data_IF_893613834028
#
_entry.id   IF_893613834028
#
_cell.length_a   1.000
_cell.length_b   1.000
_cell.length_c   1.000
_cell.angle_alpha   90.00
_cell.angle_beta   90.00
_cell.angle_gamma   90.00
#
_symmetry.space_group_name_H-M   'P 1'
#
loop_
_entity.id
_entity.type
_entity.pdbx_description
1 polymer ?
#
# COMPACT_ATOMS: atom_id res chain seq x y z
N UNK A 1 -3.37 5.28 31.17
CA UNK A 1 -2.09 5.32 30.92
C UNK A 1 -1.42 4.15 30.50
N UNK A 2 -1.84 3.30 31.33
CA UNK A 2 -1.47 1.92 30.68
C UNK A 2 -1.68 1.07 29.33
N UNK A 3 -3.15 1.16 29.25
CA UNK A 3 -3.20 0.66 27.78
C UNK A 3 -2.93 1.99 27.16
N UNK A 4 -3.04 2.99 26.66
CA UNK A 4 -2.32 4.10 26.25
C UNK A 4 -1.07 3.62 25.39
N UNK A 5 0.24 3.31 26.28
CA UNK A 5 1.43 2.88 25.89
C UNK A 5 1.65 1.38 25.34
N UNK A 6 0.10 0.45 25.71
CA UNK A 6 0.59 -1.15 25.16
C UNK A 6 0.04 -0.66 23.27
N UNK A 7 -0.86 -0.18 23.72
CA UNK A 7 -1.69 0.20 22.11
C UNK A 7 -0.69 0.74 21.21
N UNK A 8 0.03 1.74 21.63
CA UNK A 8 1.05 2.92 20.78
C UNK A 8 2.50 1.24 20.38
N UNK A 9 2.56 0.50 21.33
CA UNK A 9 3.83 0.14 21.08
C UNK A 9 3.10 -1.34 20.12
N UNK A 10 2.04 -1.91 20.17
CA UNK A 10 1.40 -2.07 19.20
C UNK A 10 1.44 -1.93 17.89
N UNK A 11 1.02 -0.38 17.56
CA UNK A 11 1.01 0.09 16.19
C UNK A 11 2.38 0.60 15.80
N UNK A 12 3.91 0.97 16.72
CA UNK A 12 4.95 0.47 16.78
C UNK A 12 5.47 -0.37 15.44
N UNK A 13 4.62 -1.61 15.75
CA UNK A 13 5.24 -2.84 15.28
C UNK A 13 3.70 -3.24 13.81
N UNK A 14 3.12 -2.38 13.54
CA UNK A 14 2.22 -2.48 12.21
C UNK A 14 2.84 -2.44 11.01
N UNK A 15 2.82 -3.12 10.23
CA UNK A 15 3.16 -2.77 9.12
C UNK A 15 2.70 -1.09 8.19
N UNK A 16 3.37 0.22 7.81
CA UNK A 16 3.64 1.40 7.90
C UNK A 16 2.44 1.40 7.06
N UNK A 17 2.28 0.78 5.75
CA UNK A 17 0.57 0.93 4.99
C UNK A 17 -0.24 0.82 5.37
N UNK A 18 -0.56 -0.47 6.30
CA UNK A 18 -1.62 -1.25 7.18
C UNK A 18 -1.91 -0.13 8.42
N UNK A 19 -0.73 0.23 8.95
CA UNK A 19 -1.26 1.56 10.09
C UNK A 19 -1.21 3.02 9.25
N UNK A 20 -1.14 3.35 8.13
CA UNK A 20 -1.61 4.46 7.32
C UNK A 20 -3.11 4.04 7.53
N UNK A 21 -3.50 3.07 6.57
CA UNK A 21 -4.91 2.97 6.55
C UNK A 21 -5.86 3.02 7.28
N UNK A 22 -5.66 2.02 8.56
CA UNK A 22 -6.14 2.31 9.67
C UNK A 22 -6.03 3.86 10.62
N UNK A 23 -4.93 4.55 10.28
CA UNK A 23 -5.76 6.21 10.93
C UNK A 23 -6.60 6.61 10.26
N UNK A 24 -6.47 6.45 8.57
CA UNK A 24 -7.41 7.12 7.37
C UNK A 24 -8.92 6.28 8.24
N UNK A 25 -9.03 5.29 8.38
CA UNK A 25 -10.25 5.19 8.39
C UNK A 25 -11.04 5.33 10.11
N UNK A 26 -9.70 5.54 11.01
CA UNK A 26 -10.34 5.88 12.45
C UNK A 26 -10.12 8.08 12.01
N UNK A 27 -9.66 8.29 11.36
CA UNK A 27 -10.35 9.82 11.27
C UNK A 27 -11.44 9.99 10.52
N UNK A 28 -11.37 9.25 9.75
CA UNK A 28 -13.06 9.31 9.21
C UNK A 28 -14.25 8.95 9.23
N UNK A 29 -14.16 8.80 10.80
CA UNK A 29 -15.14 8.16 11.61
C UNK A 29 -15.72 6.48 11.14
N UNK A 30 -14.83 5.48 10.42
CA UNK A 30 -15.23 4.52 10.18
C UNK A 30 -15.56 4.04 11.43
N UNK A 31 -15.21 3.82 12.54
CA UNK A 31 -15.24 2.86 13.99
C UNK A 31 -16.92 3.75 14.32
N UNK A 32 -17.96 2.85 14.06
CA UNK A 32 -18.97 2.85 14.50
C UNK A 32 -19.91 2.52 16.38
N UNK A 33 -18.92 1.63 16.37
CA UNK A 33 -19.44 1.11 18.27
C UNK A 33 -18.03 0.82 18.46
N UNK A 34 -17.48 0.98 19.68
CA UNK A 34 -16.91 0.09 20.75
C UNK A 34 -17.55 -0.30 22.26
N UNK A 35 -17.19 -1.57 22.36
CA UNK A 35 -17.95 -2.01 23.60
C UNK A 35 -16.38 -2.54 24.35
N UNK A 36 -16.27 -2.22 26.04
CA UNK A 36 -15.10 -3.11 26.61
C UNK A 36 -15.66 -3.20 27.93
N UNK A 37 -15.67 -4.54 28.30
CA UNK A 37 -15.73 -5.13 29.26
C UNK A 37 -14.38 -6.27 29.67
N UNK A 38 -13.83 -5.72 30.88
CA UNK A 38 -12.76 -7.02 31.23
C UNK A 38 -11.77 -7.09 30.73
N UNK A 39 -11.15 -6.14 29.86
CA UNK A 39 -10.10 -6.25 29.07
C UNK A 39 -10.08 -6.19 27.82
N UNK A 40 -11.02 -7.00 27.22
CA UNK A 40 -11.91 -7.03 26.34
C UNK A 40 -12.58 -6.26 25.22
N UNK A 41 -12.14 -5.44 24.11
CA UNK A 41 -12.83 -4.83 23.06
C UNK A 41 -13.53 -5.71 21.92
N UNK A 42 -14.77 -4.99 22.23
CA UNK A 42 -15.56 -5.55 20.92
C UNK A 42 -15.77 -4.15 20.10
N UNK A 43 -15.14 -4.20 18.33
CA UNK A 43 -15.62 -2.64 17.80
C UNK A 43 -16.17 -2.92 16.91
N UNK A 44 -17.29 -2.33 16.49
CA UNK A 44 -17.77 -2.23 14.57
C UNK A 44 -17.23 -1.04 14.16
N UNK A 45 -16.90 -1.47 12.46
CA UNK A 45 -15.66 -0.73 11.89
C UNK A 45 -16.53 -0.60 10.75
N UNK A 46 -17.31 0.04 9.80
CA UNK A 46 -17.65 0.30 8.90
C UNK A 46 -16.60 0.22 7.04
N UNK A 47 -16.75 -0.49 6.58
CA UNK A 47 -15.46 -1.16 5.73
C UNK A 47 -16.77 -1.17 4.33
N UNK A 48 -16.33 -1.86 3.20
CA UNK A 48 -16.63 -2.28 1.70
C UNK A 48 -18.15 -3.03 1.89
N UNK A 49 -18.38 -3.65 3.29
CA UNK A 49 -19.88 -3.96 3.28
C UNK A 49 -20.74 -3.64 3.80
N UNK A 50 -22.11 -3.43 3.51
CA UNK A 50 -23.28 -2.97 4.14
C UNK A 50 -23.50 -3.02 5.79
N UNK A 51 -22.62 -4.50 6.30
CA UNK A 51 -22.62 -4.67 8.27
C UNK A 51 -21.02 -4.05 7.90
N UNK A 52 -20.85 -3.51 9.18
CA UNK A 52 -19.45 -3.02 9.88
C UNK A 52 -19.07 -4.72 9.95
N UNK A 53 -17.54 -4.40 9.70
CA UNK A 53 -17.03 -5.28 10.25
C UNK A 53 -16.48 -5.65 12.12
N UNK A 54 -16.48 -6.66 12.57
CA UNK A 54 -16.49 -7.02 14.03
C UNK A 54 -14.96 -7.03 14.09
N UNK A 55 -14.29 -6.41 15.27
CA UNK A 55 -13.54 -6.66 15.69
C UNK A 55 -13.27 -6.43 17.15
N UNK A 56 -12.67 -7.71 17.52
CA UNK A 56 -12.35 -8.15 18.81
C UNK A 56 -10.80 -7.86 18.85
N UNK A 57 -11.09 -7.57 21.06
CA UNK A 57 -9.36 -6.90 20.88
C UNK A 57 -9.09 -7.64 22.54
N UNK A 58 -7.93 -8.44 23.01
CA UNK A 58 -7.93 -8.73 23.79
C UNK A 58 -6.89 -7.62 24.78
N UNK A 59 -6.41 -7.03 25.48
CA UNK A 59 -5.78 -6.44 26.51
C UNK A 59 -5.04 -7.72 27.82
N UNK A 60 -4.00 -7.87 28.00
CA UNK A 60 -3.45 -8.75 29.43
C UNK A 60 -3.55 -7.44 30.38
N UNK A 61 -3.19 -7.83 31.79
CA UNK A 61 -3.23 -7.17 32.64
C UNK A 61 -2.29 -5.78 32.59
N UNK A 62 -1.30 -5.82 32.05
CA UNK A 62 -0.23 -4.75 32.47
C UNK A 62 -0.72 -3.64 30.62
N UNK A 63 -1.86 -4.12 30.30
CA UNK A 63 -2.71 -3.66 29.18
C UNK A 63 -1.93 -3.34 27.35
N UNK A 64 -1.30 -4.75 27.25
CA UNK A 64 -0.69 -4.49 26.22
C UNK A 64 -1.65 -5.60 25.56
N UNK A 65 -1.64 -5.37 24.12
CA UNK A 65 -2.72 -6.47 23.12
C UNK A 65 -2.10 -7.73 22.89
N UNK A 66 -3.06 -8.64 23.54
CA UNK A 66 -2.73 -9.94 23.57
C UNK A 66 -3.55 -10.63 22.44
N UNK A 67 -4.29 -10.57 22.27
CA UNK A 67 -4.82 -11.08 21.39
C UNK A 67 -5.80 -10.00 19.91
N UNK A 68 -6.14 -10.33 18.84
CA UNK A 68 -7.15 -9.42 17.84
C UNK A 68 -7.20 -10.52 16.88
N UNK A 69 -8.70 -10.58 16.48
CA UNK A 69 -9.13 -10.55 15.30
C UNK A 69 -10.52 -9.87 14.76
N UNK A 70 -10.48 -10.16 13.47
CA UNK A 70 -10.90 -9.14 12.48
C UNK A 70 -12.02 -9.89 11.69
N UNK A 71 -12.82 -10.21 11.77
CA UNK A 71 -13.99 -10.50 10.41
C UNK A 71 -14.11 -10.14 8.83
N UNK A 72 -12.99 -8.98 8.88
CA UNK A 72 -12.93 -8.56 7.45
C UNK A 72 -12.16 -9.44 6.32
N UNK A 73 -12.36 -9.44 5.16
CA UNK A 73 -11.27 -10.76 4.19
C UNK A 73 -9.92 -10.61 3.97
N UNK A 74 -9.21 -9.67 5.14
CA UNK A 74 -8.10 -9.52 4.78
C UNK A 74 -7.21 -10.68 5.79
N UNK A 75 -6.29 -11.40 4.82
CA UNK A 75 -5.30 -12.39 5.10
C UNK A 75 -4.04 -12.23 4.78
N UNK A 76 -3.46 -10.46 4.53
CA UNK A 76 -1.90 -10.58 3.89
C UNK A 76 -1.30 -10.46 4.94
N UNK A 77 -1.66 -10.09 6.52
CA UNK A 77 -0.81 -10.03 7.40
C UNK A 77 -1.50 -10.26 8.70
N UNK A 78 -0.86 -10.41 10.01
CA UNK A 78 -1.79 -10.77 11.32
C UNK A 78 -2.18 -9.56 11.38
N UNK A 79 -2.50 -8.21 11.10
CA UNK A 79 -2.91 -7.09 11.41
C UNK A 79 -3.77 -6.41 10.11
N UNK A 80 -5.05 -5.97 9.93
CA UNK A 80 -5.88 -5.34 9.14
C UNK A 80 -6.09 -3.95 9.79
N UNK A 81 -6.58 -2.55 8.52
CA UNK A 81 -6.95 -1.83 9.05
C UNK A 81 -8.01 -0.93 10.07
N UNK A 82 -8.72 -2.30 9.99
CA UNK A 82 -9.66 -2.27 10.94
C UNK A 82 -9.61 -2.60 12.38
N UNK A 83 -8.42 -3.83 12.61
CA UNK A 83 -7.72 -3.63 14.18
C UNK A 83 -7.14 -2.10 14.38
N UNK A 84 -6.38 -2.10 13.31
CA UNK A 84 -6.20 -0.57 13.82
C UNK A 84 -6.61 0.61 13.91
N UNK A 85 -7.58 0.63 12.97
CA UNK A 85 -8.92 1.90 13.29
C UNK A 85 -9.53 1.80 15.08
N UNK A 86 -9.99 0.54 15.28
CA UNK A 86 -10.76 0.45 16.48
C UNK A 86 -9.47 0.54 17.53
N UNK A 87 -7.94 0.00 17.08
CA UNK A 87 -6.96 0.77 18.61
C UNK A 87 -6.76 1.99 18.85
N UNK A 88 -6.75 2.50 17.34
CA UNK A 88 -6.85 4.11 17.58
C UNK A 88 -8.21 4.88 18.36
N UNK A 89 -9.43 4.19 17.57
CA UNK A 89 -10.29 5.01 18.86
C UNK A 89 -10.62 4.67 19.88
N UNK A 90 -9.88 3.59 20.66
CA UNK A 90 -10.06 2.78 22.08
C UNK A 90 -9.13 4.09 22.56
N UNK A 91 -7.54 4.09 21.90
CA UNK A 91 -6.40 5.09 22.57
C UNK A 91 -7.31 6.56 22.77
N UNK A 92 -8.40 6.99 21.86
CA UNK A 92 -8.37 8.33 22.08
C UNK A 92 -9.51 8.76 22.98
N UNK A 93 -10.32 7.62 22.76
CA UNK A 93 -11.93 7.80 23.50
C UNK A 93 -12.16 7.46 25.22
N UNK A 94 -10.89 6.79 25.94
CA UNK A 94 -10.61 6.23 26.86
C UNK A 94 -11.71 5.84 27.59
N UNK A 95 -11.97 4.79 27.69
CA UNK A 95 -13.02 3.41 28.16
C UNK A 95 -14.19 4.07 28.72
N UNK A 96 -14.21 5.16 28.94
CA UNK A 96 -15.24 5.20 29.91
C UNK A 96 -16.93 5.85 29.58
N UNK A 97 -16.76 5.80 28.18
CA UNK A 97 -18.15 6.50 27.15
C UNK A 97 -18.93 5.77 26.44
N UNK A 98 -19.11 4.46 26.24
CA UNK A 98 -20.12 3.51 25.61
C UNK A 98 -20.78 3.05 26.14
N UNK A 99 -22.28 3.09 26.15
CA UNK A 99 -23.49 2.58 26.70
C UNK A 99 -23.71 0.60 26.06
N UNK A 100 -23.24 -0.01 26.54
CA UNK A 100 -23.55 -1.46 26.12
C UNK A 100 -24.77 -1.85 25.65
N UNK A 101 -24.49 -2.99 24.42
CA UNK A 101 -25.37 -3.10 23.37
C UNK A 101 -26.39 -4.21 23.83
N UNK A 102 -27.73 -4.84 24.01
CA UNK A 102 -28.03 -5.91 24.01
C UNK A 102 -27.60 -6.95 23.38
N UNK A 103 -27.70 -7.71 24.60
CA UNK A 103 -27.14 -9.28 23.80
C UNK A 103 -28.02 -9.98 23.16
N UNK A 104 -28.02 -10.15 21.60
CA UNK A 104 -28.91 -10.35 21.34
C UNK A 104 -28.37 -12.52 21.09
N UNK A 105 -29.04 -13.15 21.25
CA UNK A 105 -28.37 -14.68 20.86
C UNK A 105 -28.46 -14.88 18.96
N UNK A 106 -27.66 -14.90 19.17
CA UNK A 106 -27.06 -15.54 17.32
C UNK A 106 -26.92 -17.29 17.27
N UNK A 107 -28.01 -17.94 16.64
CA UNK A 107 -27.60 -19.01 16.31
C UNK A 107 -26.44 -19.26 15.37
N UNK A 108 -25.76 -20.12 15.93
CA UNK A 108 -24.52 -20.39 14.66
C UNK A 108 -24.68 -20.37 13.29
N UNK A 109 -24.50 -19.59 12.61
CA UNK A 109 -24.98 -19.40 11.56
C UNK A 109 -24.01 -20.40 10.33
N UNK A 110 -22.61 -20.76 10.84
CA UNK A 110 -21.86 -21.68 10.11
C UNK A 110 -22.27 -22.64 10.46
N UNK A 111 -22.98 -23.49 11.45
CA UNK A 111 -23.45 -24.91 11.16
C UNK A 111 -24.85 -25.05 10.38
N UNK A 112 -25.72 -23.68 10.92
CA UNK A 112 -26.96 -23.91 9.19
C UNK A 112 -26.33 -23.93 8.64
N UNK A 113 -25.15 -22.97 7.49
CA UNK A 113 -24.96 -23.22 6.14
C UNK A 113 -23.98 -24.44 5.80
N UNK A 114 -23.59 -25.02 6.68
CA UNK A 114 -23.11 -26.60 6.60
C UNK A 114 -23.67 -27.50 6.31
N UNK A 115 -24.97 -27.48 7.03
CA UNK A 115 -26.12 -28.51 6.67
C UNK A 115 -26.70 -27.87 5.83
N UNK A 116 -27.02 -26.88 5.79
CA UNK A 116 -28.12 -26.91 3.81
C UNK A 116 -27.65 -27.12 2.79
N UNK A 117 -29.06 -27.88 2.62
CA UNK A 117 -28.77 -28.69 1.18
C UNK A 117 -28.16 -27.26 0.17
N UNK A 118 -27.53 -27.89 -0.82
CA UNK A 118 -26.83 -26.86 -2.46
C UNK A 118 -27.83 -26.13 -2.76
N UNK A 119 -28.54 -26.41 -3.02
CA UNK A 119 -30.00 -25.70 -3.45
C UNK A 119 -30.70 -24.43 -2.88
N UNK A 120 -30.42 -24.97 -1.66
CA UNK A 120 -30.86 -23.72 -0.48
C UNK A 120 -29.71 -22.81 -0.62
N UNK A 121 -28.58 -22.89 -0.31
CA UNK A 121 -27.40 -21.92 -0.39
C UNK A 121 -27.09 -21.27 -1.59
N UNK A 122 -27.55 -22.02 -2.89
CA UNK A 122 -27.42 -21.10 -4.18
C UNK A 122 -28.88 -20.35 -4.39
N UNK A 123 -29.78 -20.47 -4.13
CA UNK A 123 -30.94 -19.99 -4.11
C UNK A 123 -31.10 -18.30 -3.02
N UNK A 124 -29.83 -18.47 -1.87
CA UNK A 124 -30.26 -17.40 -1.15
C UNK A 124 -28.84 -16.55 -1.62
N UNK A 125 -27.94 -17.35 -1.99
CA UNK A 125 -26.39 -16.26 -2.58
C UNK A 125 -27.58 -15.64 -4.23
N UNK A 126 -28.33 -16.22 -5.09
CA UNK A 126 -28.77 -15.70 -6.25
C UNK A 126 -29.83 -14.18 -5.79
N UNK A 127 -30.59 -14.70 -4.28
CA UNK A 127 -31.43 -13.56 -3.65
C UNK A 127 -30.57 -12.14 -3.41
N UNK A 128 -29.62 -12.64 -2.49
CA UNK A 128 -28.85 -11.49 -1.85
C UNK A 128 -28.27 -10.92 -3.32
N UNK A 129 -27.43 -11.94 -4.02
CA UNK A 129 -26.94 -11.03 -5.46
C UNK A 129 -28.17 -9.94 -6.02
N UNK A 130 -29.11 -10.02 -6.18
CA UNK A 130 -30.11 -9.52 -6.73
C UNK A 130 -30.19 -8.15 -5.61
N UNK A 131 -30.34 -8.31 -4.71
CA UNK A 131 -30.50 -6.97 -3.75
C UNK A 131 -28.85 -6.75 -3.37
N UNK A 132 -28.32 -7.07 -2.94
CA UNK A 132 -26.75 -6.42 -2.80
C UNK A 132 -25.91 -6.53 -3.85
N UNK A 133 -25.50 -5.07 -4.87
CA UNK A 133 -24.75 -4.96 -5.39
C UNK A 133 -23.03 -5.27 -5.27
N UNK A 134 -22.75 -5.59 -3.99
CA UNK A 134 -21.45 -5.62 -3.76
C UNK A 134 -21.17 -6.92 -3.37
N UNK A 135 -21.82 -7.29 -2.79
CA UNK A 135 -22.30 -9.16 -2.63
C UNK A 135 -22.50 -9.75 -3.97
N UNK A 136 -22.87 -9.03 -4.76
CA UNK A 136 -22.35 -9.70 -6.33
C UNK A 136 -21.41 -9.56 -6.77
N UNK A 137 -21.00 -8.43 -6.61
CA UNK A 137 -19.38 -8.42 -7.33
C UNK A 137 -18.54 -9.47 -6.49
N UNK A 138 -18.65 -9.73 -5.31
CA UNK A 138 -17.53 -10.82 -4.42
C UNK A 138 -18.12 -11.77 -4.84
N UNK A 139 -19.14 -12.57 -5.40
CA UNK A 139 -19.71 -13.59 -5.72
C UNK A 139 -19.13 -14.02 -7.36
N UNK A 140 -19.00 -12.65 -8.23
CA UNK A 140 -18.91 -12.78 -9.33
C UNK A 140 -16.48 -12.49 -9.53
N UNK A 141 -16.53 -12.04 -8.19
CA UNK A 141 -14.98 -11.97 -7.79
C UNK A 141 -14.52 -13.44 -7.80
N UNK A 142 -15.26 -14.45 -7.00
CA UNK A 142 -15.05 -15.95 -6.41
C UNK A 142 -15.23 -16.58 -7.71
N UNK A 143 -16.56 -17.01 -8.32
CA UNK A 143 -17.09 -17.78 -9.15
C UNK A 143 -16.17 -17.76 -10.27
N UNK A 144 -16.29 -16.36 -11.46
CA UNK A 144 -15.96 -16.20 -12.40
C UNK A 144 -13.88 -16.56 -12.91
N UNK A 145 -13.97 -17.38 -13.46
CA UNK A 145 -12.72 -17.73 -13.94
C UNK A 145 -11.79 -16.32 -14.80
N UNK A 146 -12.68 -15.63 -15.47
CA UNK A 146 -12.25 -14.58 -16.81
C UNK A 146 -11.69 -13.47 -16.21
N UNK A 147 -12.49 -12.96 -15.18
CA UNK A 147 -12.23 -12.29 -14.25
C UNK A 147 -12.77 -10.88 -14.69
N UNK A 148 -13.57 -10.90 -15.94
CA UNK A 148 -13.91 -9.95 -16.72
C UNK A 148 -14.79 -9.09 -16.39
N UNK A 149 -15.90 -10.21 -15.47
CA UNK A 149 -17.65 -9.48 -14.93
C UNK A 149 -16.62 -8.63 -13.60
N UNK A 150 -15.57 -9.30 -12.89
CA UNK A 150 -14.79 -8.60 -11.55
C UNK A 150 -14.17 -7.21 -11.46
N UNK A 151 -13.75 -7.23 -13.32
CA UNK A 151 -13.29 -5.81 -13.22
C UNK A 151 -14.06 -4.47 -13.33
N UNK A 152 -15.33 -4.95 -14.78
CA UNK A 152 -16.42 -4.30 -14.72
C UNK A 152 -17.29 -3.88 -13.24
N UNK A 153 -17.43 -4.67 -12.70
CA UNK A 153 -17.87 -4.64 -11.38
C UNK A 153 -17.74 -3.74 -11.02
N UNK A 154 -16.26 -3.45 -10.02
CA UNK A 154 -15.18 -2.63 -9.71
C UNK A 154 -15.17 -1.34 -10.12
N UNK A 155 -14.75 -1.38 -11.79
CA UNK A 155 -15.57 0.02 -11.86
C UNK A 155 -16.45 0.28 -12.10
N UNK A 156 -17.86 0.01 -12.25
CA UNK A 156 -19.09 0.06 -11.87
C UNK A 156 -19.21 0.71 -10.44
N UNK A 157 -18.72 -0.16 -9.66
CA UNK A 157 -19.22 0.62 -7.88
C UNK A 157 -18.28 1.87 -7.47
N UNK A 158 -17.24 1.90 -8.17
CA UNK A 158 -16.02 3.00 -7.86
C UNK A 158 -16.67 4.32 -8.67
N UNK A 159 -16.84 3.88 -10.06
CA UNK A 159 -18.13 5.13 -10.70
C UNK A 159 -19.19 5.58 -10.00
N UNK A 160 -20.14 4.76 -9.57
CA UNK A 160 -21.26 5.02 -8.46
C UNK A 160 -21.07 6.22 -7.35
N UNK A 161 -19.61 5.48 -6.72
CA UNK A 161 -19.23 5.80 -5.19
C UNK A 161 -18.80 7.57 -5.79
N UNK A 162 -17.89 7.44 -6.80
CA UNK A 162 -17.54 9.14 -7.44
C UNK A 162 -18.35 9.90 -7.59
N UNK A 163 -19.63 9.41 -8.32
CA UNK A 163 -20.99 10.11 -8.98
C UNK A 163 -21.58 10.25 -7.19
N UNK A 164 -22.06 9.70 -6.02
CA UNK A 164 -22.52 10.14 -4.95
C UNK A 164 -21.64 10.76 -4.25
N UNK A 165 -20.57 10.95 -3.91
CA UNK A 165 -19.51 11.93 -3.24
C UNK A 165 -18.95 12.99 -4.54
N UNK A 166 -19.52 13.64 -5.71
CA UNK A 166 -19.10 14.83 -6.54
C UNK A 166 -20.70 15.54 -6.26
N UNK A 167 -20.19 16.75 -5.64
CA UNK A 167 -21.08 17.77 -5.64
C UNK A 167 -20.59 18.94 -6.33
N UNK A 168 -21.37 19.13 -7.42
CA UNK A 168 -21.45 20.41 -7.90
C UNK A 168 -19.87 20.50 -8.79
N UNK A 169 -19.20 19.33 -8.93
CA UNK A 169 -17.90 19.14 -9.69
C UNK A 169 -16.87 19.03 -8.87
N UNK A 170 -17.26 19.38 -6.81
CA UNK A 170 -16.26 18.72 -6.46
C UNK A 170 -16.13 17.73 -5.17
N UNK A 171 -15.22 16.88 -4.77
CA UNK A 171 -15.40 16.18 -4.23
C UNK A 171 -14.60 16.54 -2.36
N UNK A 172 -15.60 16.67 -1.48
CA UNK A 172 -14.99 17.17 -0.19
C UNK A 172 -14.27 16.23 0.99
N UNK A 173 -13.72 16.15 1.74
CA UNK A 173 -12.74 15.41 2.69
C UNK A 173 -13.85 14.12 2.85
N UNK A 174 -14.81 14.00 3.64
CA UNK A 174 -15.38 13.04 3.35
C UNK A 174 -15.94 12.01 2.48
N UNK A 175 -16.20 12.88 1.45
CA UNK A 175 -16.49 11.85 -0.10
C UNK A 175 -15.23 11.24 -0.89
N UNK A 176 -14.51 12.26 -0.03
CA UNK A 176 -13.22 11.63 -0.80
C UNK A 176 -12.55 10.93 -0.15
N UNK A 177 -12.82 10.46 1.15
CA UNK A 177 -12.95 9.32 2.18
C UNK A 177 -13.28 8.07 1.85
N UNK A 178 -14.72 8.28 1.74
CA UNK A 178 -15.74 7.40 1.03
C UNK A 178 -15.30 6.45 -0.61
N UNK A 179 -14.46 7.55 -1.19
CA UNK A 179 -13.78 7.03 -2.50
C UNK A 179 -12.84 6.06 -2.28
N UNK A 180 -11.74 6.60 -1.70
CA UNK A 180 -10.48 6.00 -0.85
C UNK A 180 -10.86 5.02 -0.39
N UNK A 181 -11.77 4.37 0.36
CA UNK A 181 -12.22 3.20 0.57
C UNK A 181 -12.39 2.07 -0.37
N UNK A 182 -13.34 2.86 -1.32
CA UNK A 182 -14.00 1.82 -2.29
C UNK A 182 -12.55 1.40 -3.09
N UNK A 183 -11.77 2.14 -3.02
CA UNK A 183 -10.73 1.70 -4.00
C UNK A 183 -9.42 0.85 -3.06
N UNK A 184 -9.60 1.17 -2.33
CA UNK A 184 -8.64 0.52 -1.11
C UNK A 184 -9.24 -1.38 -1.02
N UNK A 185 -10.54 -0.88 -0.53
CA UNK A 185 -11.41 -2.85 -1.16
C UNK A 185 -10.99 -3.18 -2.41
N UNK A 186 -10.82 -2.45 -3.87
CA UNK A 186 -10.57 -3.01 -4.50
C UNK A 186 -8.96 -3.36 -5.07
N UNK A 187 -8.32 -2.91 -3.99
CA UNK A 187 -6.40 -3.37 -3.80
C UNK A 187 -6.69 -4.23 -3.55
N UNK A 188 -7.38 -4.53 -1.80
CA UNK A 188 -7.46 -5.83 -1.19
C UNK A 188 -8.14 -6.93 -1.99
N UNK A 189 -8.94 -7.00 -3.14
CA UNK A 189 -9.53 -7.70 -3.81
C UNK A 189 -8.06 -8.04 -4.82
N UNK A 190 -7.23 -7.31 -5.68
CA UNK A 190 -5.93 -7.04 -6.24
C UNK A 190 -4.84 -8.14 -5.49
N UNK A 191 -4.63 -8.03 -3.94
CA UNK A 191 -3.56 -8.49 -2.93
C UNK A 191 -3.89 -9.87 -3.21
N UNK A 192 -5.12 -10.12 -2.82
CA UNK A 192 -5.97 -12.01 -3.06
C UNK A 192 -5.67 -12.68 -3.93
N UNK A 193 -5.62 -11.91 -5.21
CA UNK A 193 -5.83 -12.31 -6.96
C UNK A 193 -4.10 -12.55 -6.88
N UNK A 194 -2.96 -11.87 -6.32
CA UNK A 194 -1.63 -12.27 -6.24
C UNK A 194 -1.60 -13.40 -5.93
N UNK A 195 -2.22 -13.83 -4.17
CA UNK A 195 -1.90 -15.01 -3.84
C UNK A 195 -2.42 -16.43 -4.27
N UNK A 196 -3.53 -15.83 -5.22
CA UNK A 196 -4.05 -17.23 -6.12
C UNK A 196 -3.33 -17.61 -7.58
N UNK A 197 -1.81 -16.43 -7.69
CA UNK A 197 -1.41 -16.45 -8.76
C UNK A 197 -2.37 -16.41 -10.11
N UNK A 198 -3.40 -15.54 -9.39
CA UNK A 198 -3.62 -14.15 -11.01
C UNK A 198 -3.45 -13.38 -11.15
N UNK A 199 -2.13 -13.01 -11.52
CA UNK A 199 -1.14 -11.86 -12.02
C UNK A 199 -1.91 -10.95 -12.53
N UNK A 200 -2.24 -11.15 -13.85
CA UNK A 200 -2.72 -10.35 -14.53
C UNK A 200 -4.40 -9.51 -14.33
N UNK A 201 -5.19 -10.51 -13.32
CA UNK A 201 -6.10 -9.64 -12.90
C UNK A 201 -6.01 -8.82 -11.57
N UNK A 202 -4.66 -8.79 -10.89
CA UNK A 202 -4.52 -8.15 -9.56
C UNK A 202 -3.91 -6.97 -10.70
N UNK A 203 -3.25 -6.84 -11.44
CA UNK A 203 -2.67 -5.58 -12.27
C UNK A 203 -3.45 -4.74 -12.81
N UNK A 204 -4.90 -5.51 -13.41
CA UNK A 204 -6.00 -4.88 -14.36
C UNK A 204 -6.35 -4.05 -12.67
N UNK A 205 -6.50 -4.79 -11.68
CA UNK A 205 -7.15 -4.15 -10.80
C UNK A 205 -6.85 -2.72 -10.40
N UNK A 206 -5.50 -3.04 -9.69
CA UNK A 206 -4.10 -2.04 -9.62
C UNK A 206 -4.55 -0.84 -10.20
N UNK A 207 -3.95 -1.06 -11.57
CA UNK A 207 -3.52 -0.44 -12.56
C UNK A 207 -4.74 0.95 -12.85
N UNK A 208 -6.09 0.23 -12.89
CA UNK A 208 -7.54 0.82 -12.52
C UNK A 208 -7.36 1.77 -11.59
N UNK A 209 -7.20 1.07 -10.15
CA UNK A 209 -7.04 2.49 -8.98
C UNK A 209 -6.12 3.28 -9.27
N UNK A 210 -4.65 2.56 -9.59
CA UNK A 210 -3.73 3.81 -9.74
C UNK A 210 -4.21 5.40 -10.72
N UNK A 211 -4.91 4.67 -11.75
CA UNK A 211 -5.11 5.97 -13.22
C UNK A 211 -6.70 6.25 -12.41
N UNK A 212 -7.43 5.92 -11.47
CA UNK A 212 -8.38 6.66 -11.12
C UNK A 212 -7.71 7.47 -10.00
N UNK A 213 -7.43 7.24 -8.68
CA UNK A 213 -6.68 7.95 -7.88
C UNK A 213 -5.92 8.98 -8.64
N UNK A 214 -5.21 8.90 -9.41
CA UNK A 214 -4.21 10.29 -10.06
C UNK A 214 -5.45 11.01 -10.68
N UNK A 215 -6.50 10.55 -11.56
CA UNK A 215 -7.11 11.45 -12.84
C UNK A 215 -8.24 12.05 -11.21
N UNK A 216 -8.22 11.88 -9.77
CA UNK A 216 -9.21 12.57 -8.90
C UNK A 216 -8.06 13.54 -8.30
N UNK A 217 -6.94 13.63 -8.17
CA UNK A 217 -6.28 14.27 -7.33
C UNK A 217 -6.35 15.94 -7.77
N UNK A 218 -6.97 16.57 -8.78
CA UNK A 218 -7.46 18.01 -8.52
C UNK A 218 -8.02 18.34 -7.86
N UNK A 219 -8.96 17.26 -6.88
CA UNK A 219 -10.24 17.57 -5.83
C UNK A 219 -9.32 17.94 -4.62
N UNK A 220 -8.26 18.02 -4.52
CA UNK A 220 -8.13 18.86 -3.52
C UNK A 220 -8.17 17.72 -2.23
N UNK A 221 -7.01 16.50 -2.71
CA UNK A 221 -7.31 15.41 -1.41
C UNK A 221 -6.39 14.54 -1.11
N UNK A 222 -5.63 15.30 -0.11
CA UNK A 222 -4.64 14.50 0.15
C UNK A 222 -4.51 12.78 0.98
N UNK A 223 -6.06 12.55 0.83
CA UNK A 223 -6.06 10.98 0.90
C UNK A 223 -6.29 10.13 -0.19
N UNK A 224 -5.89 10.52 -1.18
CA UNK A 224 -5.99 9.69 -2.83
C UNK A 224 -4.35 9.77 -3.02
N UNK A 225 -3.49 10.29 -2.47
CA UNK A 225 -1.50 10.05 -2.50
C UNK A 225 -1.76 8.84 -1.65
N UNK A 226 -2.22 8.67 -0.75
CA UNK A 226 -2.09 7.10 0.06
C UNK A 226 -2.93 6.03 -0.17
N UNK A 227 -3.80 6.37 -1.08
CA UNK A 227 -4.62 5.16 -2.34
C UNK A 227 -3.22 4.96 -3.60
N UNK A 228 -2.92 6.03 -3.76
CA UNK A 228 -1.93 6.09 -5.32
C UNK A 228 -0.72 4.95 -4.90
N UNK A 229 -0.43 5.50 -3.76
CA UNK A 229 0.87 4.92 -3.24
C UNK A 229 0.24 3.41 -2.46
N UNK A 230 -0.34 2.86 -2.55
CA UNK A 230 -1.11 1.45 -2.05
C UNK A 230 -1.24 0.78 -3.35
N UNK A 231 -1.98 1.59 -4.58
CA UNK A 231 -1.47 0.97 -5.61
C UNK A 231 -0.43 0.53 -6.20
N UNK A 232 0.53 1.40 -6.17
CA UNK A 232 2.13 1.43 -6.98
C UNK A 232 2.48 0.22 -6.31
N UNK A 233 2.65 0.23 -4.48
CA UNK A 233 2.96 -1.06 -4.13
C UNK A 233 2.22 -2.13 -4.35
N UNK A 234 1.12 -2.48 -4.29
CA UNK A 234 0.19 -3.55 -5.42
C UNK A 234 0.59 -4.17 -6.64
N UNK A 235 1.15 -3.18 -7.57
CA UNK A 235 1.31 -3.22 -8.66
C UNK A 235 3.21 -3.82 -8.59
N UNK A 236 3.78 -3.50 -7.73
CA UNK A 236 4.82 -3.65 -7.22
C UNK A 236 5.00 -5.15 -6.65
N UNK A 237 4.05 -5.18 -5.82
CA UNK A 237 3.80 -6.89 -5.35
C UNK A 237 3.74 -8.34 -6.36
N UNK A 238 2.72 -7.37 -7.19
CA UNK A 238 2.31 -8.34 -8.74
C UNK A 238 3.14 -8.51 -9.60
N UNK A 239 4.04 -7.60 -10.04
CA UNK A 239 5.09 -7.86 -10.99
C UNK A 239 6.32 -8.56 -10.22
N UNK A 240 6.55 -8.44 -8.77
CA UNK A 240 7.86 -9.29 -8.48
C UNK A 240 7.25 -10.55 -8.32
N UNK A 241 5.84 -11.11 -7.82
CA UNK A 241 4.85 -12.45 -7.91
C UNK A 241 5.36 -13.02 -9.12
N UNK A 242 4.86 -12.54 -10.28
CA UNK A 242 4.95 -12.75 -11.63
C UNK A 242 5.80 -12.79 -12.33
N UNK A 243 7.45 -12.04 -12.17
CA UNK A 243 8.70 -12.39 -12.50
C UNK A 243 8.75 -13.87 -11.67
N UNK A 244 8.98 -13.97 -10.52
CA UNK A 244 9.08 -15.45 -10.08
C UNK A 244 8.64 -16.07 -10.09
N UNK A 245 7.17 -16.26 -11.27
CA UNK A 245 6.04 -17.23 -11.37
C UNK A 245 7.15 -17.98 -12.97
N UNK A 246 8.19 -17.16 -13.19
CA UNK A 246 8.56 -17.78 -14.79
C UNK A 246 7.78 -17.81 -16.17
N UNK A 247 6.94 -17.17 -16.31
CA UNK A 247 5.62 -17.15 -17.00
C UNK A 247 7.02 -15.78 -18.19
N UNK A 248 5.90 -15.50 -19.17
CA UNK A 248 6.46 -14.42 -20.40
C UNK A 248 6.46 -13.63 -19.72
N UNK A 249 7.52 -12.21 -19.88
CA UNK A 249 7.21 -11.43 -19.55
C UNK A 249 6.88 -9.91 -20.59
N UNK A 250 7.19 -10.67 -21.83
CA UNK A 250 6.92 -9.44 -22.92
C UNK A 250 5.60 -8.68 -22.78
N UNK A 251 4.19 -9.21 -22.66
CA UNK A 251 3.06 -8.73 -22.65
C UNK A 251 2.89 -7.82 -21.40
N UNK A 252 3.35 -8.05 -20.31
CA UNK A 252 3.57 -7.34 -19.12
C UNK A 252 4.01 -6.08 -19.21
N UNK A 253 5.86 -6.39 -19.56
CA UNK A 253 6.60 -5.00 -20.15
C UNK A 253 5.93 -4.44 -21.01
N UNK A 254 5.31 -4.70 -21.91
CA UNK A 254 4.71 -3.70 -23.18
C UNK A 254 3.47 -3.10 -22.51
N UNK A 255 2.54 -3.30 -21.57
CA UNK A 255 1.87 -2.92 -20.85
C UNK A 255 2.50 -1.75 -19.92
N UNK A 256 3.39 -2.26 -19.11
CA UNK A 256 3.67 -1.86 -18.07
C UNK A 256 4.71 0.19 -18.56
N UNK A 257 4.91 -0.32 -19.55
CA UNK A 257 5.78 0.66 -20.53
C UNK A 257 4.94 1.38 -21.16
N UNK A 258 3.84 0.96 -21.53
CA UNK A 258 2.31 1.82 -22.35
C UNK A 258 1.94 2.44 -20.95
N UNK A 259 1.70 2.45 -19.78
CA UNK A 259 0.76 2.73 -18.85
C UNK A 259 1.91 3.93 -18.00
N UNK A 260 3.37 3.76 -17.63
CA UNK A 260 4.38 4.68 -17.76
C UNK A 260 4.26 5.97 -18.64
N UNK A 261 3.70 5.59 -20.11
CA UNK A 261 3.55 7.05 -20.62
C UNK A 261 2.30 7.75 -20.65
N UNK A 262 1.66 7.14 -19.89
CA UNK A 262 -0.07 7.82 -20.33
C UNK A 262 0.11 9.25 -19.56
N UNK A 263 -0.55 10.49 -19.84
CA UNK A 263 -0.63 12.10 -19.79
C UNK A 263 -1.31 11.90 -18.31
N UNK A 264 -1.61 11.23 -17.49
CA UNK A 264 -1.96 11.75 -16.29
C UNK A 264 -0.79 11.76 -15.43
N UNK A 265 0.47 11.00 -16.11
CA UNK A 265 1.95 11.05 -14.89
C UNK A 265 2.43 12.28 -14.70
N UNK A 266 2.22 13.21 -16.53
CA UNK A 266 2.90 14.26 -16.55
C UNK A 266 2.97 15.55 -15.80
N UNK A 267 2.20 15.56 -14.69
CA UNK A 267 2.23 16.37 -13.46
C UNK A 267 2.88 15.72 -11.93
N UNK A 268 2.89 14.51 -12.42
CA UNK A 268 3.18 13.19 -11.46
C UNK A 268 4.37 12.59 -11.64
N UNK A 269 5.26 12.96 -11.77
CA UNK A 269 6.71 12.40 -12.52
C UNK A 269 7.39 11.65 -11.42
N UNK A 270 7.69 11.53 -9.89
CA UNK A 270 7.56 10.85 -8.85
C UNK A 270 6.65 9.84 -8.73
N UNK A 271 5.50 9.52 -8.82
CA UNK A 271 4.73 8.27 -9.05
C UNK A 271 5.19 7.64 -10.54
N UNK A 272 5.25 7.81 -11.55
CA UNK A 272 6.34 7.97 -12.66
C UNK A 272 7.26 6.60 -12.66
N UNK A 273 8.25 7.17 -11.81
CA UNK A 273 8.91 7.35 -11.69
C UNK A 273 9.06 5.48 -10.56
N UNK A 274 8.15 6.15 -9.39
CA UNK A 274 8.37 4.49 -8.47
C UNK A 274 7.09 3.67 -9.28
N UNK A 275 6.37 3.87 -9.91
CA UNK A 275 5.81 3.01 -10.88
C UNK A 275 6.78 2.54 -11.90
N UNK A 276 8.13 2.99 -12.42
CA UNK A 276 8.48 2.11 -13.27
C UNK A 276 9.70 1.23 -12.08
N UNK A 277 9.91 2.27 -11.19
CA UNK A 277 11.23 1.34 -10.61
C UNK A 277 10.59 -0.16 -9.56
N UNK A 278 9.22 0.08 -9.31
CA UNK A 278 8.18 -1.22 -8.68
C UNK A 278 8.15 -2.34 -9.61
N UNK A 279 8.10 -1.95 -11.03
CA UNK A 279 7.79 -2.97 -11.79
C UNK A 279 9.77 -3.37 -12.62
N UNK A 280 10.51 -2.40 -12.19
CA UNK A 280 11.81 -2.65 -13.08
C UNK A 280 12.27 -4.09 -12.87
N UNK A 281 11.53 -5.30 -12.08
CA UNK A 281 11.98 -6.26 -11.74
C UNK A 281 11.33 -7.66 -13.00
N UNK A 282 10.48 -6.66 -13.91
CA UNK A 282 10.42 -7.33 -14.87
C UNK A 282 11.46 -7.35 -15.90
N UNK A 283 12.48 -6.25 -15.77
CA UNK A 283 13.79 -6.40 -16.72
C UNK A 283 14.51 -7.60 -16.80
N UNK A 284 14.51 -8.00 -18.25
CA UNK A 284 15.53 -9.25 -18.30
C UNK A 284 16.70 -8.60 -19.45
N UNK A 285 17.45 -9.33 -20.11
CA UNK A 285 18.11 -9.02 -21.18
C UNK A 285 17.61 -8.69 -22.24
N UNK A 286 16.27 -9.32 -22.73
CA UNK A 286 15.58 -9.36 -23.62
C UNK A 286 14.84 -8.16 -24.02
N UNK A 287 14.82 -7.53 -22.75
CA UNK A 287 13.39 -6.14 -22.92
C UNK A 287 14.26 -5.02 -21.80
N UNK A 288 15.38 -4.96 -21.51
CA UNK A 288 16.09 -4.21 -20.89
C UNK A 288 16.19 -2.64 -21.95
N UNK A 289 16.45 -3.32 -23.42
CA UNK A 289 16.56 -1.67 -24.28
C UNK A 289 15.34 -1.30 -24.43
N UNK A 290 13.91 -1.38 -23.94
CA UNK A 290 12.75 -1.18 -24.20
C UNK A 290 12.60 -0.21 -22.79
N UNK A 291 13.20 -0.48 -22.06
CA UNK A 291 12.75 -0.07 -20.48
C UNK A 291 13.81 1.53 -20.94
N UNK A 292 14.82 1.00 -21.09
CA UNK A 292 16.20 2.42 -21.17
C UNK A 292 15.54 3.10 -22.34
N UNK A 293 14.77 2.81 -23.65
CA UNK A 293 14.50 3.77 -24.21
C UNK A 293 12.80 4.34 -23.74
N UNK A 294 11.99 3.85 -22.85
CA UNK A 294 11.09 4.73 -22.54
C UNK A 294 11.40 6.05 -21.04
N UNK A 295 13.01 5.30 -20.31
CA UNK A 295 13.13 6.37 -19.53
C UNK A 295 14.03 7.63 -20.38
N UNK A 296 14.70 7.00 -21.48
CA UNK A 296 15.16 8.45 -22.34
C UNK A 296 14.26 8.89 -22.63
N UNK A 297 13.12 8.65 -23.51
CA UNK A 297 12.01 9.56 -23.66
C UNK A 297 11.47 10.48 -23.02
N UNK A 298 11.05 9.26 -21.82
CA UNK A 298 10.37 10.33 -20.36
C UNK A 298 12.03 11.60 -19.73
N UNK A 299 12.50 11.20 -19.84
CA UNK A 299 13.86 12.27 -19.62
C UNK A 299 13.74 13.46 -20.29
N UNK A 300 13.79 13.08 -22.06
CA UNK A 300 14.31 14.33 -22.51
C UNK A 300 12.54 15.28 -22.48
N UNK A 301 11.69 14.53 -22.32
CA UNK A 301 9.88 15.06 -22.43
C UNK A 301 10.64 16.29 -20.85
N UNK A 302 10.92 15.60 -19.81
CA UNK A 302 11.08 16.79 -18.32
C UNK A 302 11.94 17.55 -18.75
N UNK A 303 13.34 17.42 -19.74
CA UNK A 303 13.87 18.72 -19.99
C UNK A 303 13.47 19.34 -20.85
N UNK A 304 12.37 19.31 -21.43
CA UNK A 304 11.77 20.10 -22.47
C UNK A 304 10.81 21.11 -21.67
N UNK A 305 10.49 20.57 -20.27
CA UNK A 305 8.96 21.18 -20.03
C UNK A 305 10.10 22.48 -18.77
N UNK A 306 11.34 22.17 -18.62
CA UNK A 306 12.20 22.86 -17.91
C UNK A 306 12.19 23.11 -16.53
N UNK A 307 10.99 22.84 -15.53
CA UNK A 307 11.05 23.29 -14.41
C UNK A 307 11.63 22.42 -13.07
N UNK A 308 11.53 21.21 -13.36
CA UNK A 308 11.66 20.19 -12.10
C UNK A 308 13.04 18.78 -13.00
N UNK A 309 13.51 19.22 -13.69
CA UNK A 309 14.04 18.09 -14.60
C UNK A 309 14.91 17.69 -13.57
N UNK A 310 16.07 18.84 -12.64
CA UNK A 310 17.00 18.25 -11.63
C UNK A 310 16.78 17.65 -10.51
N UNK A 311 15.43 17.89 -10.34
CA UNK A 311 14.54 16.78 -8.84
C UNK A 311 14.88 15.52 -9.10
N UNK A 312 14.27 15.39 -10.06
CA UNK A 312 14.30 13.93 -10.84
C UNK A 312 15.56 12.68 -11.12
N UNK A 313 16.62 13.47 -11.17
CA UNK A 313 17.64 12.77 -11.87
C UNK A 313 18.04 11.51 -10.65
N UNK A 314 18.55 11.56 -9.59
CA UNK A 314 18.31 10.70 -8.72
C UNK A 314 17.52 10.07 -8.73
N UNK A 315 16.23 9.65 -8.75
CA UNK A 315 14.93 8.87 -8.76
C UNK A 315 15.15 7.85 -10.55
N UNK A 316 15.16 8.73 -11.67
CA UNK A 316 15.65 8.12 -12.55
C UNK A 316 16.74 7.67 -12.53
N UNK A 317 17.98 7.23 -12.09
CA UNK A 317 18.84 6.50 -11.87
C UNK A 317 18.31 5.51 -10.88
N UNK A 318 18.01 5.51 -9.99
CA UNK A 318 17.38 4.81 -8.83
C UNK A 318 16.44 3.09 -10.10
N UNK A 319 15.82 4.16 -11.00
CA UNK A 319 14.76 3.36 -12.02
C UNK A 319 16.10 2.26 -12.62
N UNK A 320 16.86 2.95 -13.04
CA UNK A 320 18.36 2.25 -13.90
C UNK A 320 19.11 1.25 -13.06
N UNK A 321 19.39 1.58 -11.74
CA UNK A 321 19.75 0.37 -10.68
C UNK A 321 19.31 -0.73 -10.54
N UNK A 322 17.88 -0.55 -10.58
CA UNK A 322 16.71 -1.59 -10.19
C UNK A 322 16.60 -2.37 -11.15
N UNK A 323 16.84 -1.73 -12.90
CA UNK A 323 16.97 -2.65 -14.52
C UNK A 323 18.24 -3.26 -13.96
N UNK A 324 19.38 -2.64 -13.62
CA UNK A 324 20.24 -3.39 -13.32
C UNK A 324 20.77 -4.75 -12.53
N UNK A 325 20.27 -4.30 -11.49
CA UNK A 325 19.91 -4.99 -10.44
C UNK A 325 18.80 -6.87 -11.12
N UNK A 326 17.74 -6.40 -11.73
CA UNK A 326 17.12 -7.41 -12.31
C UNK A 326 17.52 -8.25 -13.52
N UNK A 327 18.66 -7.71 -14.22
CA UNK A 327 18.98 -7.82 -15.67
C UNK A 327 20.28 -8.49 -15.34
N UNK A 328 21.35 -8.12 -14.53
CA UNK A 328 22.95 -8.07 -14.43
C UNK A 328 23.26 -8.81 -12.83
N UNK A 329 22.45 -8.54 -12.06
CA UNK A 329 22.32 -9.33 -10.51
C UNK A 329 22.81 -8.40 -9.48
N UNK A 330 22.59 -8.41 -8.41
CA UNK A 330 23.14 -7.49 -7.61
C UNK A 330 24.40 -7.42 -7.58
N UNK A 331 25.71 -7.87 -7.70
CA UNK A 331 26.64 -7.85 -8.06
C UNK A 331 27.03 -6.17 -9.11
N UNK A 332 26.02 -6.61 -10.40
CA UNK A 332 26.24 -5.11 -10.93
C UNK A 332 25.65 -4.50 -10.50
N UNK A 333 24.32 -4.52 -9.78
CA UNK A 333 23.96 -3.27 -8.19
C UNK A 333 24.77 -2.56 -7.75
N UNK A 334 25.47 -3.63 -7.02
CA UNK A 334 26.12 -2.90 -6.16
C UNK A 334 27.58 -1.76 -7.16
N UNK A 335 27.91 -2.25 -7.69
CA UNK A 335 28.88 -1.72 -9.07
C UNK A 335 28.17 -0.47 -9.52
N UNK A 336 27.38 -0.26 -9.87
CA UNK A 336 26.08 1.17 -10.27
C UNK A 336 26.45 1.52 -8.87
N UNK A 337 26.01 1.77 -8.12
CA UNK A 337 25.57 2.37 -6.51
C UNK A 337 27.41 2.81 -6.82
N UNK A 338 28.37 2.05 -6.53
CA UNK A 338 29.42 2.79 -6.14
C UNK A 338 29.76 3.97 -7.03
N UNK A 339 29.52 3.28 -8.55
CA UNK A 339 29.44 4.77 -9.71
C UNK A 339 28.69 5.72 -9.62
N UNK A 340 28.00 5.93 -8.84
CA UNK A 340 27.09 7.11 -8.39
C UNK A 340 27.15 7.19 -6.92
N UNK A 341 27.53 6.98 -6.30
CA UNK A 341 28.02 7.15 -4.89
C UNK A 341 28.05 8.70 -4.45
N UNK A 342 27.88 9.74 -5.43
CA UNK A 342 27.94 11.10 -5.51
C UNK A 342 26.05 11.63 -4.99
N UNK A 343 25.31 10.47 -5.33
CA UNK A 343 23.78 10.89 -4.79
C UNK A 343 23.49 10.69 -4.16
N UNK A 344 22.71 11.13 -2.52
CA UNK A 344 22.68 10.65 -1.55
C UNK A 344 22.02 9.77 -1.30
N UNK A 345 20.74 8.76 -2.05
CA UNK A 345 20.41 7.94 -2.02
C UNK A 345 21.21 6.35 -2.15
N UNK A 346 22.00 6.86 -3.08
CA UNK A 346 22.82 5.40 -3.50
C UNK A 346 23.95 5.57 -2.56
N UNK A 347 24.20 6.88 -1.94
CA UNK A 347 25.59 6.73 -0.52
C UNK A 347 24.77 6.20 0.41
N UNK A 348 23.60 6.53 0.77
CA UNK A 348 23.15 5.57 2.16
C UNK A 348 22.73 4.11 1.51
N UNK A 349 22.10 3.75 0.47
CA UNK A 349 22.13 2.22 0.25
C UNK A 349 23.35 1.55 0.49
N UNK A 350 25.03 2.36 -0.03
CA UNK A 350 25.84 1.72 0.38
C UNK A 350 26.45 2.06 1.75
N UNK A 351 26.43 2.50 2.48
CA UNK A 351 25.92 2.83 4.13
C UNK A 351 25.74 1.38 4.58
N UNK A 352 24.26 1.18 4.38
CA UNK A 352 23.84 0.23 4.89
C UNK A 352 24.38 -0.90 4.59
N UNK A 353 24.61 -1.30 3.36
CA UNK A 353 25.33 -2.80 2.54
C UNK A 353 26.45 -2.77 3.59
N UNK A 354 27.32 -1.97 3.59
CA UNK A 354 28.76 -2.03 3.81
C UNK A 354 28.38 -2.06 5.71
N UNK A 355 27.35 -1.80 6.30
CA UNK A 355 27.11 -2.02 7.92
C UNK A 355 26.77 -3.27 7.79
N UNK A 356 25.64 -3.92 7.06
CA UNK A 356 25.62 -5.71 7.24
C UNK A 356 26.53 -6.25 6.76
N UNK A 357 27.52 -5.91 6.35
CA UNK A 357 28.75 -7.06 5.64
C UNK A 357 29.88 -6.67 7.09
N UNK A 358 29.31 -5.60 8.37
CA UNK A 358 30.73 -5.49 9.38
C UNK A 358 31.56 -4.50 8.91
N UNK A 359 31.49 -4.54 7.38
CA UNK A 359 32.61 -2.84 7.16
C UNK A 359 32.01 -1.79 7.61
N UNK A 360 32.34 -1.34 8.74
CA UNK A 360 32.19 -0.15 9.44
C UNK A 360 32.85 0.58 8.76
N UNK A 361 34.42 0.24 8.83
CA UNK A 361 34.96 1.24 8.36
C UNK A 361 34.80 2.31 7.02
N UNK A 362 34.32 1.35 6.05
CA UNK A 362 33.89 2.30 4.98
C UNK A 362 32.54 2.54 5.10
N UNK A 363 31.49 2.11 5.69
CA UNK A 363 30.45 2.81 6.09
C UNK A 363 30.98 4.44 6.97
N UNK A 364 31.78 4.23 7.87
CA UNK A 364 32.11 5.63 8.19
C UNK A 364 32.57 6.45 6.98
N UNK A 365 33.51 6.36 6.63
CA UNK A 365 34.42 6.86 5.43
C UNK A 365 33.49 7.71 4.53
N UNK A 366 32.22 6.76 3.81
CA UNK A 366 31.23 7.43 3.10
C UNK A 366 29.97 8.22 3.50
N UNK A 367 29.87 8.08 5.28
CA UNK A 367 29.52 9.50 6.21
C UNK A 367 30.35 9.99 6.10
N UNK A 368 31.00 10.04 6.99
CA UNK A 368 32.35 11.57 6.62
C UNK A 368 32.57 12.41 5.50
N UNK A 369 32.79 11.55 4.31
CA UNK A 369 33.57 12.04 3.21
C UNK A 369 31.56 13.53 2.19
N UNK A 370 30.99 12.75 3.06
CA UNK A 370 29.46 13.43 2.88
C UNK A 370 29.63 15.00 3.67
N UNK A 371 29.37 14.51 4.86
CA UNK A 371 29.60 15.19 6.28
C UNK A 371 29.97 16.71 5.57
N UNK A 372 32.01 16.44 5.09
CA UNK A 372 32.37 17.29 4.80
C UNK A 372 31.91 17.96 3.57
N UNK A 373 31.51 17.60 2.91
CA UNK A 373 30.93 17.96 1.83
C UNK A 373 30.07 19.28 1.94
N UNK A 374 28.91 18.98 3.17
CA UNK A 374 28.30 19.93 3.42
C UNK A 374 29.24 21.34 4.14
N UNK A 375 30.03 20.37 5.31
CA UNK A 375 30.64 22.04 6.16
C UNK A 375 31.29 22.63 5.00
N UNK A 376 31.76 22.32 3.53
CA UNK A 376 32.23 23.35 2.74
C UNK A 376 30.98 24.19 2.14
N UNK A 377 30.19 24.07 2.49
CA UNK A 377 28.89 24.83 2.31
C UNK A 377 28.89 25.94 2.80
N UNK A 378 28.06 27.25 2.71
CA UNK A 378 27.99 28.37 3.88
C UNK A 378 26.78 27.98 4.32
N UNK A 379 25.76 26.46 4.16
CA UNK A 379 24.98 26.26 4.78
C UNK A 379 24.38 24.41 4.91
N UNK A 380 24.82 24.12 6.38
CA UNK A 380 24.09 23.02 6.52
C UNK A 380 22.65 22.66 6.52
N UNK A 381 22.51 21.51 5.36
CA UNK A 381 20.72 21.33 5.07
C UNK A 381 20.18 20.24 5.94
N UNK A 382 20.75 19.75 6.90
CA UNK A 382 20.23 18.19 7.98
C UNK A 382 21.77 17.94 8.68
N UNK A 383 21.26 17.14 10.13
CA UNK A 383 21.57 16.60 10.41
C UNK A 383 21.70 15.14 10.64
N UNK A 384 21.17 14.50 9.00
CA UNK A 384 21.00 13.61 8.93
C UNK A 384 22.36 12.68 8.72
N UNK A 385 23.07 12.76 7.96
CA UNK A 385 24.67 12.06 7.86
C UNK A 385 25.65 12.05 9.04
N UNK A 386 25.23 13.19 10.06
CA UNK A 386 26.10 12.86 11.55
C UNK A 386 24.89 11.63 12.17
N UNK A 387 23.40 11.63 12.22
CA UNK A 387 22.93 10.95 13.02
C UNK A 387 23.32 9.21 12.29
N UNK A 388 23.52 9.31 10.72
CA UNK A 388 23.72 8.53 10.58
C UNK A 388 25.24 7.44 11.07
N UNK A 389 25.97 8.51 10.77
CA UNK A 389 27.45 8.30 11.63
C UNK A 389 27.24 7.78 13.23
N UNK A 390 26.61 8.05 13.62
CA UNK A 390 26.23 7.59 15.63
C UNK A 390 25.65 6.69 14.95
N UNK A 391 24.73 5.93 14.34
CA UNK A 391 24.26 4.45 14.15
C UNK A 391 25.30 3.51 13.71
N UNK A 392 26.03 4.23 13.02
CA UNK A 392 27.32 3.55 12.64
C UNK A 392 27.95 2.87 13.60
N UNK A 393 28.58 3.93 14.65
CA UNK A 393 29.31 3.55 15.36
C UNK A 393 28.98 3.07 16.83
N UNK A 394 27.66 3.23 17.26
CA UNK A 394 26.88 2.29 17.98
C UNK A 394 26.91 1.23 17.57
N UNK A 395 26.28 0.64 16.01
CA UNK A 395 26.35 -0.85 15.50
C UNK A 395 27.96 -1.77 15.40
N UNK A 396 29.00 -0.65 15.40
CA UNK A 396 30.13 -0.98 15.11
C UNK A 396 30.67 -1.06 16.77
N UNK A 397 30.03 -1.05 18.07
CA UNK A 397 30.62 -0.77 19.00
C UNK A 397 31.56 0.23 19.99
N UNK A 398 31.27 1.07 19.25
CA UNK A 398 32.26 1.83 19.86
C UNK A 398 31.28 3.11 20.00
#
# INVERSE_FOLDING_TARGET
MVLYNGIQRFLDEVDPVILSRGQNYFHWGHVESIDYEDGHVTAEVSGSEDEPYLVDIDFDEDGEVEAWNCDCPYDWGPVCKHTVAALLAVRETGMEHFPPKPAGESAPVEDLVRQAKEEQLVALILEHCSEDRRFRTQVLSELEESGKYELASIKSLVRDSVRANTHRGYIDEDGCGNICADLDDALDKARRRIGRGQYDRALDIAEFVLLTGMGLLESDSSCMEWTIDAALETIGLAAKAFAESGAPREEWVQRILKTAQDPLFDDWEEWRLDFLGKTAVLADAENENEFERVLLHLSAKRWESFKDAPKYIEQDCFVRYQIVCAVCGQAAGRAFLEKNVAMDKFRLMLVQEYVEEGNYARAEQLCRERIEREEAKLWRASNQWDNLLYEVYRDWGQ
#
